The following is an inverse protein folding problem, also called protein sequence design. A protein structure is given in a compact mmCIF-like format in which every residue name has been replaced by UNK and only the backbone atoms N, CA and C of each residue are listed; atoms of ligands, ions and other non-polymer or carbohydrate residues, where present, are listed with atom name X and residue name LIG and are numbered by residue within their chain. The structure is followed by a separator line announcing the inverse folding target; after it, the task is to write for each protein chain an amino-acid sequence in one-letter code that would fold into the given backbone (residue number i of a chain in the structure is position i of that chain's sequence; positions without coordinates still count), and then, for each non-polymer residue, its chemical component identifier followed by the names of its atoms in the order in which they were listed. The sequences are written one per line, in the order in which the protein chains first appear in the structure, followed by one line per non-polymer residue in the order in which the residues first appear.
data_IF_054782270587
#
_entry.id   IF_054782270587
#
_cell.length_a   1.000
_cell.length_b   1.000
_cell.length_c   1.000
_cell.angle_alpha   90.00
_cell.angle_beta   90.00
_cell.angle_gamma   90.00
#
_symmetry.space_group_name_H-M   'P 1'
#
loop_
_entity.id
_entity.type
_entity.pdbx_description
1 polymer ?
#
# COMPACT_ATOMS: atom_id res chain seq x y z
N UNK A 1 -2.92 -19.36 15.44
CA UNK A 1 -1.29 -19.45 15.22
C UNK A 1 -0.84 -18.51 14.31
N UNK A 2 -0.20 -17.31 14.82
CA UNK A 2 0.19 -16.04 14.08
C UNK A 2 0.72 -16.50 13.12
N UNK A 3 0.38 -16.32 12.00
CA UNK A 3 1.03 -16.40 10.53
C UNK A 3 2.06 -14.89 10.49
N UNK A 4 3.34 -15.26 10.58
CA UNK A 4 4.26 -13.74 10.03
C UNK A 4 4.18 -13.65 8.91
N UNK A 5 4.90 -12.82 8.21
CA UNK A 5 5.45 -12.23 7.23
C UNK A 5 5.82 -13.47 5.75
N UNK A 6 5.82 -14.70 6.27
CA UNK A 6 6.39 -15.75 6.03
C UNK A 6 5.95 -16.44 5.76
N UNK A 7 4.66 -16.67 4.61
CA UNK A 7 3.95 -17.93 4.62
C UNK A 7 4.42 -18.79 3.72
N UNK A 8 6.06 -18.30 2.15
CA UNK A 8 6.08 -19.01 1.58
C UNK A 8 5.72 -18.23 0.33
N UNK A 9 5.62 -16.82 0.35
CA UNK A 9 4.72 -16.29 -0.95
C UNK A 9 6.13 -16.10 -1.68
N UNK A 10 6.50 -16.47 -3.21
CA UNK A 10 6.85 -15.96 -4.22
C UNK A 10 5.94 -15.63 -5.39
N UNK A 11 7.05 -15.22 -6.29
CA UNK A 11 6.47 -14.25 -7.72
C UNK A 11 5.98 -15.33 -8.50
N UNK A 12 6.40 -16.66 -8.66
CA UNK A 12 6.30 -17.80 -9.73
C UNK A 12 4.52 -17.68 -9.45
N UNK A 13 4.01 -17.72 -8.07
CA UNK A 13 2.63 -17.96 -7.86
C UNK A 13 2.08 -16.99 -7.94
N UNK A 14 2.35 -15.86 -8.40
CA UNK A 14 1.29 -14.53 -8.55
C UNK A 14 0.68 -14.56 -10.31
N UNK A 15 -0.55 -14.19 -10.49
CA UNK A 15 -1.24 -14.15 -11.51
C UNK A 15 -1.02 -12.78 -11.47
N UNK A 16 -0.45 -12.30 -12.96
CA UNK A 16 -0.43 -10.85 -13.09
C UNK A 16 -1.50 -9.94 -13.40
N UNK A 17 -1.98 -8.61 -13.36
CA UNK A 17 -3.03 -8.10 -13.69
C UNK A 17 -3.17 -8.56 -15.47
N UNK A 18 -2.26 -8.31 -16.12
CA UNK A 18 -2.37 -8.50 -17.40
C UNK A 18 -2.89 -9.74 -18.05
N UNK A 19 -1.95 -11.24 -16.82
CA UNK A 19 -2.44 -12.19 -17.06
C UNK A 19 -3.79 -12.87 -17.11
N UNK A 20 -4.59 -11.51 -15.79
CA UNK A 20 -5.67 -11.72 -15.77
C UNK A 20 -6.57 -11.18 -16.40
N UNK A 21 -6.61 -9.99 -17.33
CA UNK A 21 -7.04 -9.12 -18.38
C UNK A 21 -7.23 -10.51 -19.22
N UNK A 22 -6.55 -10.29 -19.93
CA UNK A 22 -6.15 -11.45 -21.11
C UNK A 22 -7.03 -12.41 -20.70
N UNK A 23 -7.16 -13.48 -19.88
CA UNK A 23 -7.62 -14.24 -19.65
C UNK A 23 -9.60 -13.60 -19.57
N UNK A 24 -9.71 -12.67 -19.25
CA UNK A 24 -11.34 -12.12 -19.01
C UNK A 24 -11.64 -11.63 -20.28
N UNK A 25 -10.51 -10.85 -20.97
CA UNK A 25 -10.88 -10.91 -22.92
C UNK A 25 -11.11 -11.98 -23.61
N UNK A 26 -10.89 -12.76 -23.15
CA UNK A 26 -11.28 -14.23 -23.92
C UNK A 26 -12.79 -14.57 -24.40
N UNK A 27 -13.73 -13.86 -22.84
CA UNK A 27 -15.17 -14.05 -22.65
C UNK A 27 -15.33 -12.91 -22.90
N UNK A 28 -15.13 -11.55 -22.56
CA UNK A 28 -15.97 -10.48 -22.39
C UNK A 28 -15.04 -9.35 -22.72
N UNK A 29 -16.08 -8.58 -23.30
CA UNK A 29 -15.13 -7.54 -24.40
C UNK A 29 -15.19 -5.91 -22.54
N UNK A 30 -14.31 -5.75 -22.02
CA UNK A 30 -13.87 -5.25 -20.85
C UNK A 30 -13.38 -3.56 -21.67
N UNK A 31 -13.48 -2.26 -20.51
CA UNK A 31 -13.09 -1.22 -20.63
C UNK A 31 -12.31 -0.57 -19.44
N UNK A 32 -11.52 -0.18 -19.83
CA UNK A 32 -10.77 0.64 -18.52
C UNK A 32 -12.18 1.85 -17.85
N UNK A 33 -12.60 2.19 -16.51
CA UNK A 33 -12.73 3.33 -16.23
C UNK A 33 -11.79 4.06 -15.67
N UNK A 34 -12.31 5.60 -16.01
CA UNK A 34 -11.48 6.22 -15.20
C UNK A 34 -11.48 5.93 -13.43
N UNK A 35 -10.09 6.79 -12.62
CA UNK A 35 -10.28 6.72 -11.29
C UNK A 35 -11.26 7.89 -10.77
N UNK A 36 -11.83 7.15 -10.21
CA UNK A 36 -13.00 7.85 -9.12
C UNK A 36 -12.28 9.34 -8.19
N UNK A 37 -11.20 8.80 -7.95
CA UNK A 37 -9.72 9.63 -7.00
C UNK A 37 -8.40 9.64 -7.32
N UNK A 38 -7.77 10.98 -6.75
CA UNK A 38 -6.51 10.10 -6.96
C UNK A 38 -6.31 9.48 -5.93
N UNK A 39 -5.27 8.70 -6.25
CA UNK A 39 -4.39 7.13 -5.14
C UNK A 39 -5.50 6.42 -5.06
N UNK A 40 -6.10 5.94 -6.02
CA UNK A 40 -7.41 4.88 -5.97
C UNK A 40 -7.00 3.88 -6.11
N UNK A 41 -6.90 2.75 -5.30
CA UNK A 41 -5.44 1.68 -6.05
C UNK A 41 -6.38 0.68 -6.70
N UNK A 42 -7.59 0.61 -6.87
CA UNK A 42 -8.35 -0.44 -7.46
C UNK A 42 -8.28 0.22 -9.03
N UNK A 43 -8.13 -1.05 -10.16
CA UNK A 43 -8.06 -0.52 -11.61
C UNK A 43 -9.92 -1.35 -11.90
N UNK A 44 -10.34 -0.36 -12.18
CA UNK A 44 -11.75 -0.19 -12.59
C UNK A 44 -11.86 -0.65 -13.66
N UNK A 45 -13.04 -1.90 -14.11
CA UNK A 45 -13.24 -2.33 -15.83
C UNK A 45 -14.43 -2.34 -15.84
N UNK A 46 -15.25 -1.91 -16.93
CA UNK A 46 -16.29 -1.92 -16.85
C UNK A 46 -17.11 -3.13 -18.77
N UNK A 47 -18.02 -3.86 -18.03
CA UNK A 47 -18.03 -4.82 -18.97
C UNK A 47 -18.97 -4.15 -19.88
N UNK A 48 -18.79 -4.22 -21.61
CA UNK A 48 -19.39 -3.26 -22.43
C UNK A 48 -20.49 -3.76 -22.89
N UNK A 49 -21.21 -4.80 -22.77
CA UNK A 49 -22.72 -4.83 -22.44
C UNK A 49 -23.59 -5.11 -21.27
N UNK A 50 -22.98 -4.50 -20.36
CA UNK A 50 -23.89 -4.17 -19.05
C UNK A 50 -22.89 -3.14 -18.13
N UNK A 51 -23.94 -2.62 -17.41
CA UNK A 51 -23.23 -2.00 -16.47
C UNK A 51 -22.47 -2.46 -15.06
N UNK A 52 -22.14 -3.75 -15.61
CA UNK A 52 -21.46 -4.49 -14.43
C UNK A 52 -19.60 -3.78 -14.60
N UNK A 53 -19.26 -3.80 -13.09
CA UNK A 53 -17.61 -3.30 -12.78
C UNK A 53 -16.94 -4.34 -12.19
N UNK A 54 -15.48 -4.49 -12.40
CA UNK A 54 -14.82 -5.43 -11.25
C UNK A 54 -13.07 -4.43 -11.27
N UNK A 55 -12.93 -4.45 -10.08
CA UNK A 55 -11.76 -3.78 -9.79
C UNK A 55 -10.51 -4.45 -9.37
N UNK A 56 -9.46 -4.55 -9.87
CA UNK A 56 -8.07 -5.07 -9.46
C UNK A 56 -6.97 -4.66 -8.65
N UNK A 57 -6.85 -5.07 -7.66
CA UNK A 57 -5.84 -4.75 -6.76
C UNK A 57 -4.39 -5.13 -7.05
N UNK A 58 -3.33 -4.64 -7.58
CA UNK A 58 -2.64 -5.18 -8.35
C UNK A 58 -1.00 -4.49 -7.79
N UNK A 59 -0.99 -4.38 -6.25
CA UNK A 59 0.27 -4.61 -5.64
C UNK A 59 1.52 -4.92 -6.01
N UNK A 60 1.25 -6.21 -6.85
CA UNK A 60 2.59 -7.11 -6.76
C UNK A 60 3.07 -6.62 -8.44
N UNK A 61 2.59 -6.77 -9.18
CA UNK A 61 2.65 -6.76 -10.65
C UNK A 61 2.98 -5.22 -11.53
N UNK A 62 1.82 -4.11 -10.79
CA UNK A 62 1.97 -2.69 -11.01
C UNK A 62 1.84 -2.12 -9.71
N UNK A 63 2.95 -1.42 -9.38
CA UNK A 63 2.97 -0.80 -7.94
C UNK A 63 1.92 0.69 -7.90
N UNK A 64 1.23 1.13 -6.85
CA UNK A 64 1.08 2.08 -6.60
C UNK A 64 1.49 3.15 -5.38
N UNK A 65 2.87 2.92 -5.22
CA UNK A 65 3.64 3.56 -4.16
C UNK A 65 3.88 5.69 -4.70
N UNK A 66 3.70 5.89 -5.93
CA UNK A 66 3.61 7.17 -5.84
C UNK A 66 2.94 7.89 -6.23
N UNK A 67 1.83 7.02 -6.17
CA UNK A 67 -0.01 8.10 -6.23
C UNK A 67 -0.01 7.55 -4.97
N UNK A 68 0.61 7.36 -3.89
CA UNK A 68 -0.12 6.09 -2.24
C UNK A 68 -0.65 7.48 -1.04
N UNK A 69 -1.49 7.68 -1.01
CA UNK A 69 -1.96 8.65 -0.19
C UNK A 69 -2.32 8.43 1.27
N UNK A 70 -1.79 7.18 1.66
CA UNK A 70 -2.60 6.55 2.86
C UNK A 70 -1.13 6.66 4.03
N UNK A 71 -1.92 6.98 5.30
CA UNK A 71 -0.58 7.05 6.39
C UNK A 71 -1.58 5.90 7.53
N UNK A 72 -0.70 5.63 8.40
CA UNK A 72 -1.31 4.72 9.86
C UNK A 72 -1.31 5.40 11.10
N UNK A 73 -1.57 5.36 11.71
CA UNK A 73 -1.36 5.65 13.35
C UNK A 73 -1.75 4.66 14.00
N UNK A 74 -0.63 4.22 14.67
CA UNK A 74 -0.60 3.04 15.92
C UNK A 74 -1.66 3.00 17.42
N UNK A 75 -1.90 1.88 17.73
CA UNK A 75 -3.16 2.74 19.14
C UNK A 75 -2.21 3.29 20.16
N UNK A 76 -0.59 3.01 20.00
CA UNK A 76 0.01 3.56 21.24
C UNK A 76 1.10 4.77 20.45
N UNK A 77 0.33 5.55 19.44
CA UNK A 77 0.59 6.83 18.79
C UNK A 77 1.63 7.18 17.84
N UNK A 78 1.83 5.95 17.39
CA UNK A 78 3.05 6.24 16.31
C UNK A 78 2.51 6.40 14.99
N UNK A 79 3.43 6.80 13.98
CA UNK A 79 3.15 7.69 12.93
C UNK A 79 3.75 6.86 11.83
N UNK A 80 2.68 6.28 10.50
CA UNK A 80 3.88 5.51 9.72
C UNK A 80 3.41 6.23 8.30
N UNK A 81 4.07 6.28 7.22
CA UNK A 81 3.87 6.77 6.39
C UNK A 81 3.94 5.35 4.94
N UNK A 82 3.77 4.28 5.52
CA UNK A 82 3.66 2.78 4.44
C UNK A 82 3.17 2.15 5.00
N UNK A 83 2.15 1.23 5.19
CA UNK A 83 1.67 -0.04 5.99
C UNK A 83 2.88 -1.56 6.15
N UNK A 84 3.72 -1.17 5.11
CA UNK A 84 4.78 -1.84 5.04
C UNK A 84 6.14 -1.59 5.37
N UNK A 85 5.85 -0.71 6.64
CA UNK A 85 7.35 0.19 6.96
C UNK A 85 8.10 -0.85 8.00
N UNK A 86 9.27 -0.92 7.39
CA UNK A 86 10.36 -1.42 7.98
C UNK A 86 11.18 -0.63 9.63
N UNK A 87 10.54 0.72 9.55
CA UNK A 87 11.86 1.38 10.54
C UNK A 87 10.33 1.70 11.58
N UNK A 88 10.39 2.30 12.63
CA UNK A 88 10.34 2.49 13.98
C UNK A 88 9.45 3.84 13.54
N UNK A 89 8.16 3.95 13.94
CA UNK A 89 6.92 5.12 13.61
C UNK A 89 7.24 5.94 14.52
N UNK A 90 6.93 7.69 14.14
CA UNK A 90 7.66 8.50 15.05
C UNK A 90 6.26 8.85 15.84
N UNK A 91 6.97 8.97 17.09
CA UNK A 91 5.98 9.20 18.23
C UNK A 91 5.39 10.28 18.28
N UNK A 92 3.93 10.23 17.84
CA UNK A 92 3.15 11.49 17.85
C UNK A 92 2.56 11.52 19.30
N UNK A 93 2.52 10.59 20.11
CA UNK A 93 1.85 10.75 21.31
C UNK A 93 2.78 11.41 22.19
N UNK A 94 4.36 11.18 22.06
CA UNK A 94 5.70 11.64 22.65
C UNK A 94 5.05 13.49 22.53
N UNK A 95 4.94 13.71 21.48
CA UNK A 95 5.06 14.97 20.75
C UNK A 95 3.56 16.03 21.74
N UNK A 96 2.06 15.33 21.41
CA UNK A 96 1.69 15.78 22.57
C UNK A 96 1.62 15.58 23.60
N UNK A 97 1.83 15.22 24.23
CA UNK A 97 2.07 15.01 25.72
C UNK A 97 3.42 15.90 26.37
N UNK A 98 3.94 16.52 25.72
CA UNK A 98 5.12 17.21 25.75
C UNK A 98 4.32 18.67 25.53
N UNK A 99 2.99 18.96 24.83
CA UNK A 99 2.44 20.14 25.29
C UNK A 99 2.10 20.77 23.41
N UNK A 100 2.83 20.08 22.42
CA UNK A 100 2.92 20.56 21.05
C UNK A 100 1.61 20.97 20.94
N UNK A 101 1.38 22.21 19.83
CA UNK A 101 0.33 22.70 19.47
C UNK A 101 -0.02 21.70 18.58
N UNK A 102 -0.99 22.49 17.58
CA UNK A 102 -1.70 22.27 17.00
C UNK A 102 -1.24 22.32 15.61
N UNK A 103 -0.84 23.64 15.26
CA UNK A 103 0.13 23.82 14.38
C UNK A 103 1.88 23.24 14.59
N UNK A 104 2.26 22.76 15.40
CA UNK A 104 3.24 22.09 15.58
C UNK A 104 3.06 20.83 14.95
N UNK A 105 1.77 20.11 15.33
CA UNK A 105 1.55 18.72 14.87
C UNK A 105 1.86 18.93 13.20
N UNK A 106 0.91 19.90 12.96
CA UNK A 106 0.50 19.99 11.42
C UNK A 106 1.96 19.93 10.64
N UNK A 107 2.52 21.17 11.17
CA UNK A 107 4.13 21.31 10.91
C UNK A 107 4.84 20.02 10.40
N UNK A 108 5.13 18.96 12.03
CA UNK A 108 5.77 17.76 11.48
C UNK A 108 5.31 16.46 10.57
N UNK A 109 3.48 16.82 10.67
CA UNK A 109 3.19 15.94 9.87
C UNK A 109 3.49 16.04 8.10
N UNK A 110 3.31 17.28 7.52
CA UNK A 110 4.08 17.77 7.04
C UNK A 110 5.34 17.37 6.36
N UNK A 111 6.42 17.46 7.42
CA UNK A 111 7.49 17.40 7.33
C UNK A 111 8.09 15.49 7.13
N UNK A 112 7.15 14.70 7.88
CA UNK A 112 7.56 13.62 7.61
C UNK A 112 6.75 12.87 6.34
N UNK A 113 5.77 13.49 5.85
CA UNK A 113 4.89 13.00 4.41
C UNK A 113 6.24 13.50 3.43
N UNK A 114 6.65 14.68 3.36
CA UNK A 114 7.24 15.35 2.48
C UNK A 114 8.94 14.37 2.30
N UNK A 115 9.45 13.74 3.43
CA UNK A 115 10.65 13.29 3.64
C UNK A 115 10.20 11.77 3.43
N UNK A 116 9.05 11.40 3.09
CA UNK A 116 8.48 9.84 2.71
C UNK A 116 9.28 9.17 1.74
N UNK A 117 10.00 7.82 2.15
CA UNK A 117 10.51 7.54 0.96
C UNK A 117 10.13 6.06 1.12
N UNK A 118 9.03 6.01 1.44
CA UNK A 118 8.78 4.50 1.93
C UNK A 118 8.03 3.72 0.48
N UNK A 119 8.70 3.20 -0.66
CA UNK A 119 8.06 2.76 -1.92
C UNK A 119 8.38 1.42 -1.61
N UNK A 120 7.68 0.27 -0.87
CA UNK A 120 7.42 -0.75 -0.81
C UNK A 120 7.47 -1.78 -1.67
N UNK A 121 6.38 -1.21 -2.52
CA UNK A 121 5.47 -1.98 -3.75
C UNK A 121 6.69 -1.85 -4.55
N UNK A 122 7.13 -0.93 -5.03
CA UNK A 122 8.03 -0.11 -5.92
C UNK A 122 9.26 -1.20 -5.40
N UNK A 123 10.13 -1.43 -4.44
CA UNK A 123 10.87 -1.92 -3.88
C UNK A 123 10.89 -4.06 -4.13
N UNK A 124 9.57 -4.04 -4.87
CA UNK A 124 9.34 -5.87 -4.74
C UNK A 124 9.91 -6.35 -6.23
N UNK A 125 10.73 -5.70 -6.32
CA UNK A 125 11.56 -6.76 -7.92
C UNK A 125 12.17 -8.21 -7.20
N UNK A 126 12.15 -8.78 -8.16
CA UNK A 126 12.62 -10.24 -7.99
C UNK A 126 13.92 -10.27 -7.31
N UNK A 127 14.51 -9.19 -7.35
CA UNK A 127 16.17 -9.59 -6.54
C UNK A 127 16.15 -8.60 -5.22
N UNK A 128 15.12 -7.94 -4.34
CA UNK A 128 15.11 -7.42 -3.49
C UNK A 128 14.24 -8.16 -2.71
N UNK A 129 13.67 -9.46 -2.98
CA UNK A 129 13.16 -10.23 -1.95
C UNK A 129 13.98 -11.39 -1.16
N UNK A 130 15.19 -11.47 -1.79
CA UNK A 130 16.19 -12.28 -0.64
C UNK A 130 17.02 -11.72 -0.18
N UNK A 131 17.33 -10.22 -0.37
CA UNK A 131 18.35 -9.38 0.84
C UNK A 131 17.56 -8.28 1.65
N UNK A 132 16.25 -8.41 1.47
CA UNK A 132 15.41 -8.02 2.38
C UNK A 132 14.88 -8.13 4.00
N UNK A 133 15.69 -8.93 5.08
CA UNK A 133 15.57 -9.48 5.68
C UNK A 133 15.59 -8.64 7.08
N UNK A 134 15.41 -7.08 6.71
CA UNK A 134 15.10 -5.90 7.92
C UNK A 134 13.48 -6.82 8.54
N UNK A 135 13.54 -6.50 10.06
CA UNK A 135 12.34 -6.93 10.79
C UNK A 135 11.82 -5.74 10.39
N UNK A 136 10.14 -6.44 9.25
CA UNK A 136 9.83 -5.30 8.80
C UNK A 136 8.26 -5.87 10.51
N UNK A 137 7.70 -4.10 10.55
CA UNK A 137 6.53 -4.27 11.43
C UNK A 137 5.09 -5.01 11.37
N UNK A 138 4.87 -5.63 12.22
CA UNK A 138 3.67 -6.63 11.53
C UNK A 138 2.71 -5.41 11.44
N UNK A 139 2.16 -6.13 10.13
CA UNK A 139 0.68 -4.78 9.78
C UNK A 139 -0.13 -5.06 11.06
N UNK A 140 -0.51 -6.13 11.47
CA UNK A 140 -1.94 -6.02 12.52
C UNK A 140 -1.21 -5.18 13.96
N UNK A 141 -0.43 -4.56 13.70
CA UNK A 141 0.25 -3.78 15.04
C UNK A 141 0.15 -2.17 14.81
N UNK A 142 0.14 -1.85 13.70
CA UNK A 142 -0.19 -0.22 12.82
C UNK A 142 -1.68 -0.16 11.76
N UNK A 143 -2.64 -1.83 12.17
CA UNK A 143 -3.76 -1.06 11.92
C UNK A 143 -4.37 -1.86 10.46
N UNK A 144 -3.65 -2.98 10.22
CA UNK A 144 -3.83 -3.78 8.54
C UNK A 144 -4.69 -4.91 8.80
#
# INVERSE_FOLDING_TARGET
KRQGNDNGWNFNKVVTKEEMLNMIEQHFEISPVAPKYYGEVAKYFRHKDSDAQFGLITSVSESFCSTCTRARLSSDGKFYGCLFASSEGFDVKALIRNGATDDDLKAQFKRLWSIRNDQYSDMRTMQTIENNRKKKINMNYIGG
#
